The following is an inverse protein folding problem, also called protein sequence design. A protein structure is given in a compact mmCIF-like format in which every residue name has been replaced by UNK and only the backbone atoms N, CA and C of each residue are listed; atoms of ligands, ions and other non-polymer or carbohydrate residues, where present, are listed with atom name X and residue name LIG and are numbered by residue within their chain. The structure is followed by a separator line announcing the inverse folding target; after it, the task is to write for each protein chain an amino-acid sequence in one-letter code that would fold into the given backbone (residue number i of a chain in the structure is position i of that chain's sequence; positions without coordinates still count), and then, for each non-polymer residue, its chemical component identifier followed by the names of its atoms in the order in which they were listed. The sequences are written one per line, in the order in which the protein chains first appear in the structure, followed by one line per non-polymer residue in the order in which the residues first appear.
data_IF_074803461627
#
_entry.id   IF_074803461627
#
_cell.length_a   1.000
_cell.length_b   1.000
_cell.length_c   1.000
_cell.angle_alpha   90.00
_cell.angle_beta   90.00
_cell.angle_gamma   90.00
#
_symmetry.space_group_name_H-M   'P 1'
#
loop_
_entity.id
_entity.type
_entity.pdbx_description
1 polymer ?
#
# COMPACT_ATOMS: atom_id res chain seq x y z
N UNK A 1 -48.10 -40.91 6.34
CA UNK A 1 -47.86 -38.74 6.18
C UNK A 1 -46.43 -39.33 7.12
N UNK A 2 -45.66 -38.63 6.92
CA UNK A 2 -44.46 -38.62 7.53
C UNK A 2 -43.71 -37.21 6.79
N UNK A 3 -43.62 -36.31 7.48
CA UNK A 3 -43.36 -34.96 7.58
C UNK A 3 -41.34 -34.96 7.72
N UNK A 4 -40.84 -34.91 6.67
CA UNK A 4 -39.44 -34.57 7.12
C UNK A 4 -39.15 -33.47 6.83
N UNK A 5 -38.65 -32.95 8.01
CA UNK A 5 -37.68 -32.14 9.07
C UNK A 5 -37.28 -31.36 7.92
N UNK A 6 -37.09 -29.68 8.05
CA UNK A 6 -36.53 -28.90 7.30
C UNK A 6 -35.41 -28.80 7.79
N UNK A 7 -33.87 -29.46 7.39
CA UNK A 7 -32.90 -28.66 8.01
C UNK A 7 -32.52 -27.60 8.03
N UNK A 8 -32.28 -27.17 8.79
CA UNK A 8 -31.41 -25.99 8.55
C UNK A 8 -30.38 -25.85 8.96
N UNK A 9 -29.91 -26.18 7.66
CA UNK A 9 -27.85 -26.10 7.98
C UNK A 9 -27.78 -24.42 7.79
N UNK A 10 -27.62 -24.22 8.66
CA UNK A 10 -26.65 -22.58 8.76
C UNK A 10 -25.99 -22.93 10.57
N UNK A 11 -24.60 -22.97 10.32
CA UNK A 11 -23.52 -21.77 10.50
C UNK A 11 -22.25 -22.46 9.80
N UNK A 12 -21.90 -23.62 9.30
CA UNK A 12 -20.58 -24.05 8.94
C UNK A 12 -20.24 -23.19 7.68
N UNK A 13 -21.20 -22.62 7.41
CA UNK A 13 -20.32 -22.36 5.80
C UNK A 13 -20.39 -20.47 5.62
N UNK A 14 -19.91 -19.99 6.93
CA UNK A 14 -19.71 -18.49 7.25
C UNK A 14 -18.35 -18.88 7.74
N UNK A 15 -17.70 -20.17 8.35
CA UNK A 15 -16.27 -20.10 8.77
C UNK A 15 -16.06 -20.50 7.37
N UNK A 16 -15.90 -21.61 6.78
CA UNK A 16 -15.39 -22.04 5.54
C UNK A 16 -15.15 -20.81 4.63
N UNK A 17 -15.98 -19.58 4.53
CA UNK A 17 -15.70 -18.49 3.47
C UNK A 17 -14.51 -17.81 4.07
N UNK A 18 -14.21 -17.63 5.63
CA UNK A 18 -12.90 -16.52 5.46
C UNK A 18 -11.74 -17.42 5.92
N UNK A 19 -11.61 -18.79 5.62
CA UNK A 19 -10.06 -19.52 5.24
C UNK A 19 -10.05 -19.43 3.70
N UNK A 20 -10.73 -18.71 2.68
CA UNK A 20 -10.73 -18.40 1.52
C UNK A 20 -9.23 -17.77 1.25
N UNK A 21 -9.03 -18.09 -0.08
CA UNK A 21 -7.74 -16.89 -1.11
C UNK A 21 -8.57 -15.56 -1.32
N UNK A 22 -9.48 -15.36 -1.67
CA UNK A 22 -10.50 -14.57 -1.90
C UNK A 22 -10.87 -13.55 -0.62
N UNK A 23 -10.93 -14.20 0.71
CA UNK A 23 -11.04 -13.83 2.17
C UNK A 23 -9.72 -13.12 2.42
N UNK A 24 -8.68 -13.67 1.82
CA UNK A 24 -7.20 -13.77 2.59
C UNK A 24 -6.94 -11.76 1.70
N UNK A 25 -7.14 -12.09 0.42
CA UNK A 25 -7.32 -11.43 -0.52
C UNK A 25 -8.06 -9.84 -0.21
N UNK A 26 -9.06 -9.86 0.52
CA UNK A 26 -9.99 -9.32 0.74
C UNK A 26 -9.18 -8.23 2.22
N UNK A 27 -9.04 -9.18 2.85
CA UNK A 27 -8.27 -8.95 4.57
C UNK A 27 -7.42 -7.68 4.00
N UNK A 28 -6.38 -8.28 3.29
CA UNK A 28 -4.83 -7.45 3.20
C UNK A 28 -5.57 -6.73 2.15
N UNK A 29 -5.92 -6.51 1.12
CA UNK A 29 -5.76 -5.39 0.48
C UNK A 29 -6.88 -4.08 1.19
N UNK A 30 -7.96 -4.51 2.61
CA UNK A 30 -8.20 -3.21 3.34
C UNK A 30 -7.32 -2.90 4.33
N UNK A 31 -6.52 -3.72 4.67
CA UNK A 31 -5.34 -3.67 5.77
C UNK A 31 -4.49 -2.30 4.87
N UNK A 32 -3.77 -2.87 3.84
CA UNK A 32 -3.10 -1.65 3.16
C UNK A 32 -3.73 -0.54 2.95
N UNK A 33 -5.29 -0.53 2.48
CA UNK A 33 -6.11 0.68 1.89
C UNK A 33 -5.61 1.62 3.62
N UNK A 34 -6.33 0.62 4.59
CA UNK A 34 -6.62 1.91 6.04
C UNK A 34 -5.07 2.50 6.18
N UNK A 35 -4.16 1.33 6.20
CA UNK A 35 -2.37 1.53 5.95
C UNK A 35 -1.95 3.24 5.20
N UNK A 36 -2.51 3.12 3.84
CA UNK A 36 -2.53 4.27 2.88
C UNK A 36 -3.23 5.60 3.20
N UNK A 37 -4.33 5.15 4.05
CA UNK A 37 -5.37 6.57 4.20
C UNK A 37 -4.78 7.13 5.33
N UNK A 38 -4.22 6.92 6.18
CA UNK A 38 -3.55 6.76 7.20
C UNK A 38 -2.60 7.63 6.86
N UNK A 39 -1.95 6.91 5.86
CA UNK A 39 -0.05 8.18 5.52
C UNK A 39 -0.77 9.33 4.92
N UNK A 40 -1.75 8.96 3.99
CA UNK A 40 -1.94 10.36 3.52
C UNK A 40 -2.55 11.60 4.67
N UNK A 41 -3.41 11.10 5.39
CA UNK A 41 -4.32 11.79 6.39
C UNK A 41 -2.88 12.36 7.03
N UNK A 42 -2.31 11.65 7.68
CA UNK A 42 -0.97 11.77 8.60
C UNK A 42 0.02 13.21 7.98
N UNK A 43 -0.13 12.89 6.31
CA UNK A 43 0.91 14.20 5.52
C UNK A 43 0.00 15.50 5.22
N UNK A 44 -1.16 15.21 5.28
CA UNK A 44 -2.10 16.46 5.38
C UNK A 44 -2.32 17.19 6.62
N UNK A 45 -2.66 16.06 7.75
CA UNK A 45 -2.37 16.69 9.36
C UNK A 45 -1.55 17.33 9.73
N UNK A 46 -0.39 16.60 9.63
CA UNK A 46 1.10 17.06 10.65
C UNK A 46 1.88 17.41 9.01
N UNK A 47 1.25 18.37 8.38
CA UNK A 47 2.17 18.78 7.23
C UNK A 47 3.26 19.09 7.43
N UNK A 48 3.42 20.20 8.06
CA UNK A 48 5.15 20.52 8.36
C UNK A 48 5.84 19.91 9.01
N UNK A 49 6.16 18.68 9.42
CA UNK A 49 7.28 17.69 10.05
C UNK A 49 6.85 16.67 9.04
N UNK A 50 6.30 16.32 7.80
CA UNK A 50 6.63 15.38 6.72
C UNK A 50 7.20 16.25 6.01
N UNK A 51 7.10 17.84 5.41
CA UNK A 51 7.27 18.50 4.60
C UNK A 51 9.02 18.48 4.71
N UNK A 52 9.24 18.72 6.07
CA UNK A 52 10.98 18.92 6.44
C UNK A 52 11.62 17.82 6.36
N UNK A 53 11.22 16.12 6.60
CA UNK A 53 11.21 14.93 6.00
C UNK A 53 11.78 14.95 4.50
N UNK A 54 10.94 15.76 3.40
CA UNK A 54 11.57 15.96 1.99
C UNK A 54 12.35 17.07 2.08
N UNK A 55 12.53 18.17 2.95
CA UNK A 55 13.49 18.70 2.43
C UNK A 55 14.66 18.07 2.84
N UNK A 56 14.90 18.21 3.70
CA UNK A 56 16.04 17.11 4.26
C UNK A 56 16.46 16.57 3.39
N UNK A 57 16.04 15.52 2.97
CA UNK A 57 16.22 14.46 1.98
C UNK A 57 16.84 14.99 0.82
N UNK A 58 15.98 16.21 0.46
CA UNK A 58 16.31 16.21 -1.26
C UNK A 58 17.78 17.21 -0.82
N UNK A 59 17.51 17.90 0.22
CA UNK A 59 19.02 19.03 0.43
C UNK A 59 20.32 18.58 0.93
N UNK A 60 20.35 16.92 0.89
CA UNK A 60 21.34 15.93 1.68
C UNK A 60 22.25 16.63 2.72
N UNK A 61 21.07 17.69 3.28
CA UNK A 61 22.23 18.54 4.02
C UNK A 61 22.41 17.77 5.73
N UNK A 62 21.85 16.19 5.99
CA UNK A 62 22.55 15.64 7.39
C UNK A 62 23.28 14.24 6.85
N UNK A 63 23.28 14.48 5.03
CA UNK A 63 24.19 13.29 4.52
C UNK A 63 25.58 13.50 4.84
N UNK A 64 26.76 12.81 4.25
CA UNK A 64 28.64 13.00 4.92
C UNK A 64 28.77 13.99 4.44
N UNK A 65 28.34 14.83 3.33
CA UNK A 65 28.68 15.87 2.27
C UNK A 65 30.32 15.55 1.97
N UNK A 66 30.16 14.31 0.79
CA UNK A 66 30.93 14.10 -0.02
C UNK A 66 30.84 14.98 -1.28
N UNK A 67 31.95 15.09 -1.49
CA UNK A 67 31.64 16.78 -3.06
C UNK A 67 31.12 15.69 -3.86
N UNK A 68 31.74 14.36 -4.19
CA UNK A 68 31.48 13.66 -5.31
C UNK A 68 29.62 13.47 -5.31
N UNK A 69 29.30 13.54 -4.40
CA UNK A 69 27.66 13.38 -4.25
C UNK A 69 26.88 14.24 -4.42
N UNK A 70 27.61 15.64 -3.39
CA UNK A 70 26.21 16.37 -3.34
C UNK A 70 25.70 17.64 -4.41
N UNK A 71 26.10 17.30 -5.66
CA UNK A 71 25.95 17.39 -7.11
C UNK A 71 24.29 17.42 -7.10
N UNK A 72 23.84 16.18 -6.34
CA UNK A 72 22.70 15.52 -6.57
C UNK A 72 21.55 16.61 -5.76
N UNK A 73 22.09 17.22 -5.16
CA UNK A 73 20.90 17.78 -4.14
C UNK A 73 20.05 18.81 -4.84
N UNK A 74 18.92 18.93 -4.10
CA UNK A 74 18.11 19.83 -4.60
C UNK A 74 17.71 20.89 -3.51
N UNK A 75 18.27 22.05 -3.21
CA UNK A 75 17.73 23.25 -2.08
C UNK A 75 17.02 24.02 -2.30
N UNK A 76 16.05 23.78 -3.82
CA UNK A 76 15.20 24.80 -4.17
C UNK A 76 13.95 24.65 -3.46
N UNK A 77 13.30 25.14 -2.53
CA UNK A 77 12.05 25.29 -1.64
C UNK A 77 10.98 25.50 -2.72
N UNK A 78 11.03 25.78 -3.21
CA UNK A 78 9.63 25.28 -4.83
C UNK A 78 9.68 24.32 -5.25
N UNK A 79 10.65 23.35 -5.38
CA UNK A 79 11.26 22.38 -6.20
C UNK A 79 10.61 20.79 -4.62
N UNK A 80 10.95 21.36 -3.52
CA UNK A 80 10.92 20.75 -2.48
C UNK A 80 9.65 20.21 -2.16
N UNK A 81 9.14 21.66 -2.35
CA UNK A 81 7.88 21.94 -2.13
C UNK A 81 6.35 21.07 -2.99
N UNK A 82 6.90 21.35 -4.24
CA UNK A 82 6.03 20.41 -5.13
C UNK A 82 6.32 19.09 -5.40
N UNK A 83 7.51 18.37 -4.71
CA UNK A 83 7.57 16.98 -4.77
C UNK A 83 6.90 16.53 -3.16
N UNK A 84 6.82 17.25 -2.52
CA UNK A 84 6.05 16.87 -1.56
C UNK A 84 4.44 16.71 -1.52
N UNK A 85 4.28 17.98 -2.40
CA UNK A 85 2.40 17.53 -2.62
C UNK A 85 2.72 16.85 -3.60
N UNK A 86 3.26 16.39 -4.71
CA UNK A 86 3.00 15.28 -5.52
C UNK A 86 3.05 13.69 -4.76
N UNK A 87 3.87 13.36 -3.52
CA UNK A 87 3.42 12.33 -2.73
C UNK A 87 2.60 12.63 -1.78
N UNK A 88 1.44 13.85 -1.10
CA UNK A 88 0.66 13.41 -0.87
C UNK A 88 -0.46 13.04 -1.97
N UNK A 89 -0.30 13.79 -3.10
CA UNK A 89 -2.12 13.61 -4.41
C UNK A 89 -1.32 12.02 -4.31
N UNK A 90 -0.18 11.75 -4.32
CA UNK A 90 0.04 10.38 -5.09
C UNK A 90 -0.59 8.79 -3.54
N UNK A 91 0.03 9.36 -2.29
CA UNK A 91 -1.09 8.83 -1.23
C UNK A 91 -2.40 8.90 -1.53
N UNK A 92 -3.41 9.85 -1.67
CA UNK A 92 -4.30 10.18 -1.86
C UNK A 92 -5.36 9.24 -2.97
N UNK A 93 -4.42 9.10 -3.86
CA UNK A 93 -4.84 8.92 -4.68
C UNK A 93 -4.89 6.99 -5.06
N UNK A 94 -3.55 6.63 -4.26
CA UNK A 94 -3.44 5.27 -4.02
C UNK A 94 -4.21 4.67 -2.94
N UNK A 95 -4.62 5.52 -2.24
CA UNK A 95 -5.48 5.18 -0.88
C UNK A 95 -7.36 5.20 -1.94
N UNK A 96 -7.17 5.93 -1.98
CA UNK A 96 -8.97 5.97 -2.78
C UNK A 96 -8.96 4.35 -3.82
N UNK A 97 -7.94 4.34 -4.32
CA UNK A 97 -8.60 2.90 -5.11
C UNK A 97 -8.40 2.11 -4.09
N UNK A 98 -7.00 1.71 -3.46
CA UNK A 98 -7.12 0.74 -2.80
C UNK A 98 -8.45 0.62 -1.71
N UNK A 99 -9.07 1.56 -1.37
CA UNK A 99 -10.77 1.76 -0.64
C UNK A 99 -11.17 0.90 -1.56
N UNK A 100 -11.18 1.47 -2.97
CA UNK A 100 -12.64 1.07 -3.96
C UNK A 100 -12.36 -0.28 -3.88
N UNK A 101 -11.19 -0.81 -4.25
CA UNK A 101 -10.98 -2.01 -3.96
C UNK A 101 -11.01 -3.42 -3.22
N UNK A 102 -11.29 -2.39 -1.87
CA UNK A 102 -11.55 -3.29 -0.88
C UNK A 102 -13.24 -3.36 -0.96
N UNK A 103 -13.94 -2.02 -1.37
CA UNK A 103 -15.36 -2.47 -1.19
C UNK A 103 -16.01 -3.43 -2.39
N UNK A 104 -14.78 -3.37 -3.43
CA UNK A 104 -15.40 -4.74 -4.85
C UNK A 104 -15.08 -5.70 -4.02
N UNK A 105 -14.48 -6.34 -3.69
CA UNK A 105 -14.35 -7.50 -2.69
C UNK A 105 -14.93 -7.65 -1.79
N UNK A 106 -15.61 -6.98 -0.83
CA UNK A 106 -16.81 -7.10 0.13
C UNK A 106 -18.37 -7.63 -0.51
N UNK A 107 -17.80 -6.89 -2.13
CA UNK A 107 -19.23 -7.27 -2.53
C UNK A 107 -19.17 -8.42 -3.98
N UNK A 108 -17.74 -8.94 -4.02
CA UNK A 108 -17.43 -10.05 -4.91
C UNK A 108 -17.21 -11.07 -3.84
N UNK A 109 -17.21 -10.92 -2.35
CA UNK A 109 -17.35 -11.85 -1.44
C UNK A 109 -19.06 -12.32 -1.62
N UNK A 110 -19.94 -11.48 -1.95
CA UNK A 110 -21.37 -12.29 -2.05
C UNK A 110 -21.81 -12.58 -2.99
N UNK A 111 -20.97 -12.06 -4.25
CA UNK A 111 -22.00 -12.64 -5.36
C UNK A 111 -20.92 -12.99 -6.50
N UNK A 112 -19.76 -13.70 -6.02
CA UNK A 112 -19.37 -14.76 -6.25
C UNK A 112 -18.20 -14.41 -7.81
N UNK A 113 -17.98 -13.36 -7.78
CA UNK A 113 -17.28 -13.02 -8.92
C UNK A 113 -16.24 -11.42 -8.23
N UNK A 114 -14.82 -11.73 -8.26
CA UNK A 114 -14.17 -11.09 -7.91
C UNK A 114 -12.96 -10.09 -8.99
N UNK A 115 -13.35 -10.43 -10.39
CA UNK A 115 -12.38 -9.91 -11.27
C UNK A 115 -12.51 -8.61 -11.11
N UNK A 116 -12.83 -7.81 -10.92
CA UNK A 116 -13.05 -6.12 -10.33
C UNK A 116 -12.20 -5.93 -9.57
N UNK A 117 -12.40 -6.42 -8.35
CA UNK A 117 -11.35 -6.84 -6.93
C UNK A 117 -9.85 -7.09 -7.18
N UNK A 118 -9.79 -7.81 -8.06
CA UNK A 118 -8.52 -8.53 -8.28
C UNK A 118 -7.63 -6.96 -8.99
N UNK A 119 -8.16 -6.38 -10.24
CA UNK A 119 -7.66 -5.49 -11.10
C UNK A 119 -7.38 -4.28 -9.87
N UNK A 120 -8.29 -3.59 -9.44
CA UNK A 120 -8.25 -2.65 -8.69
C UNK A 120 -7.13 -2.97 -7.37
N UNK A 121 -7.38 -3.80 -6.73
CA UNK A 121 -6.14 -3.98 -5.55
C UNK A 121 -5.21 -4.17 -6.22
N UNK A 122 -4.65 -4.49 -7.62
CA UNK A 122 -3.64 -4.82 -8.14
C UNK A 122 -2.73 -3.19 -8.44
N UNK A 123 -3.72 -3.03 -9.16
CA UNK A 123 -3.25 -0.93 -9.71
C UNK A 123 -3.05 0.01 -8.00
N UNK A 124 -3.38 -0.61 -6.86
CA UNK A 124 -3.32 0.56 -5.43
C UNK A 124 -2.26 -0.58 -4.88
N UNK A 125 -2.27 -1.14 -4.87
CA UNK A 125 -0.64 -2.13 -4.51
C UNK A 125 0.59 -1.75 -5.45
N UNK A 126 0.54 -1.86 -6.35
CA UNK A 126 1.16 -1.51 -7.56
C UNK A 126 2.07 0.02 -7.22
N UNK A 127 0.86 1.19 -6.99
CA UNK A 127 0.93 2.59 -6.71
C UNK A 127 1.71 2.28 -5.26
N UNK A 128 1.24 1.53 -4.25
CA UNK A 128 2.16 1.32 -2.72
C UNK A 128 3.91 1.13 -2.84
N UNK A 129 3.81 0.29 -4.35
CA UNK A 129 5.45 0.04 -4.42
C UNK A 129 5.70 1.25 -5.35
N UNK A 130 5.10 1.68 -6.03
CA UNK A 130 6.28 2.73 -6.73
C UNK A 130 6.37 4.06 -5.86
N UNK A 131 5.55 4.25 -4.77
CA UNK A 131 5.78 5.34 -3.78
C UNK A 131 6.89 4.75 -2.72
N UNK A 132 6.46 3.66 -2.47
CA UNK A 132 7.79 3.50 -0.97
C UNK A 132 9.27 2.58 -1.55
N UNK A 133 8.72 1.81 -3.34
CA UNK A 133 9.75 0.83 -3.17
C UNK A 133 10.66 2.17 -4.63
N UNK A 134 10.48 2.63 -5.57
CA UNK A 134 10.92 3.55 -6.12
C UNK A 134 10.90 4.43 -6.09
N UNK A 135 9.97 5.20 -5.11
CA UNK A 135 10.10 6.65 -4.86
C UNK A 135 11.56 6.55 -3.31
N UNK A 136 11.12 5.70 -2.04
CA UNK A 136 11.96 6.12 -1.30
C UNK A 136 13.06 5.14 -1.00
N UNK A 137 12.85 3.73 -1.79
CA UNK A 137 14.64 3.37 -1.26
C UNK A 137 15.22 3.19 -3.09
N UNK A 138 14.75 3.94 -4.28
CA UNK A 138 15.58 3.96 -5.37
C UNK A 138 15.90 5.27 -5.25
N UNK A 139 14.67 6.32 -5.32
CA UNK A 139 15.07 7.77 -5.47
C UNK A 139 15.62 8.76 -3.73
N UNK A 140 14.81 8.29 -2.37
CA UNK A 140 15.38 8.89 -1.59
C UNK A 140 16.63 7.77 -1.03
N UNK A 141 16.86 6.74 -0.84
CA UNK A 141 17.39 5.96 -0.29
C UNK A 141 19.13 5.91 -1.16
N UNK A 142 18.96 5.81 -2.69
CA UNK A 142 19.76 5.64 -3.75
C UNK A 142 19.99 6.84 -4.32
N UNK A 143 19.47 7.21 -4.69
CA UNK A 143 19.94 8.86 -5.03
C UNK A 143 20.18 9.69 -4.55
N UNK A 144 19.58 10.13 -3.12
CA UNK A 144 20.12 11.22 -2.43
C UNK A 144 20.45 10.76 -1.36
N UNK A 145 20.61 9.40 -1.24
CA UNK A 145 21.61 9.30 -0.22
C UNK A 145 21.34 9.19 1.09
N UNK A 146 19.33 8.96 1.55
CA UNK A 146 19.01 8.79 2.81
C UNK A 146 19.48 7.88 3.90
N UNK A 147 19.78 6.82 3.75
CA UNK A 147 20.32 6.36 4.55
C UNK A 147 21.40 6.95 5.35
N UNK A 148 22.21 7.59 4.97
CA UNK A 148 23.51 8.27 5.84
C UNK A 148 22.53 9.09 6.59
N UNK A 149 21.44 9.38 6.29
CA UNK A 149 20.62 10.21 7.82
C UNK A 149 20.44 9.86 9.38
N UNK A 150 20.95 10.27 10.06
CA UNK A 150 20.53 9.73 11.33
C UNK A 150 18.93 10.11 11.30
N UNK A 151 18.73 11.36 11.63
CA UNK A 151 17.12 11.61 11.60
C UNK A 151 16.00 11.68 10.78
N UNK A 152 16.78 11.94 9.29
CA UNK A 152 15.92 11.80 8.00
C UNK A 152 16.17 10.45 7.32
N UNK A 153 15.62 9.24 7.63
CA UNK A 153 15.84 8.12 7.29
C UNK A 153 14.45 7.13 7.55
N UNK A 154 14.25 7.28 5.93
CA UNK A 154 13.01 6.28 5.96
C UNK A 154 12.67 5.06 5.32
N UNK A 155 14.12 4.53 5.32
CA UNK A 155 13.82 3.06 4.81
C UNK A 155 13.50 1.92 5.54
N UNK A 156 13.14 2.12 6.78
CA UNK A 156 12.49 0.89 7.47
C UNK A 156 11.36 1.09 7.32
N UNK A 157 10.81 2.09 7.59
CA UNK A 157 9.59 2.58 7.07
C UNK A 157 8.74 2.55 5.79
N UNK A 158 9.45 2.47 5.02
CA UNK A 158 8.89 2.34 3.22
C UNK A 158 9.32 0.87 3.45
N UNK A 159 10.06 0.22 3.99
CA UNK A 159 10.08 -1.42 3.74
C UNK A 159 9.06 -2.03 4.37
N UNK A 160 8.39 -1.74 5.53
CA UNK A 160 7.29 -2.11 5.68
C UNK A 160 5.85 -2.05 4.76
N UNK A 161 6.00 -0.74 4.19
CA UNK A 161 4.52 -0.86 2.94
C UNK A 161 5.07 -1.48 1.56
N UNK A 162 6.28 -1.71 1.30
CA UNK A 162 6.36 -2.59 0.70
C UNK A 162 6.55 -4.37 0.88
N UNK A 163 6.62 -4.54 2.03
CA UNK A 163 6.62 -5.83 2.10
C UNK A 163 5.23 -6.00 2.31
N UNK A 164 4.55 -5.50 3.02
CA UNK A 164 2.72 -5.17 2.90
C UNK A 164 2.06 -5.40 1.64
N UNK A 165 2.59 -4.90 0.71
CA UNK A 165 1.73 -4.52 -0.28
C UNK A 165 2.54 -5.80 -1.45
N UNK A 166 3.54 -6.13 -1.38
CA UNK A 166 4.38 -7.58 -2.07
C UNK A 166 3.21 -8.30 -1.98
N UNK A 167 3.34 -8.88 -0.31
CA UNK A 167 2.76 -9.97 -0.01
C UNK A 167 0.84 -9.76 -0.14
N UNK A 168 0.48 -8.51 -0.41
CA UNK A 168 -0.86 -8.89 -0.49
C UNK A 168 -1.46 -8.77 -2.15
N UNK A 169 0.01 -8.77 -2.85
CA UNK A 169 -0.06 -8.60 -4.53
C UNK A 169 -0.24 -9.89 -5.09
N UNK A 170 0.76 -10.62 -4.49
CA UNK A 170 0.73 -12.19 -4.32
C UNK A 170 -0.52 -12.62 -4.26
N UNK A 171 -1.18 -12.71 -2.96
CA UNK A 171 -2.31 -12.90 -2.68
C UNK A 171 -3.62 -13.03 -3.31
N UNK A 172 -3.60 -11.63 -3.54
CA UNK A 172 -4.60 -10.91 -4.76
C UNK A 172 -4.86 -11.94 -6.10
N UNK A 173 -3.30 -12.70 -6.19
CA UNK A 173 -3.04 -13.11 -7.75
C UNK A 173 -2.70 -14.95 -7.22
N UNK A 174 -2.90 -15.16 -6.14
CA UNK A 174 -3.43 -16.78 -5.92
C UNK A 174 -4.82 -16.86 -6.58
N UNK A 175 -4.69 -18.55 -7.55
CA UNK A 175 -5.88 -19.63 -7.27
C UNK A 175 -6.64 -19.78 -6.62
N UNK A 176 -7.73 -19.11 -6.79
CA UNK A 176 -8.82 -20.12 -5.99
C UNK A 176 -9.21 -21.35 -5.50
N UNK A 177 -8.59 -22.10 -4.65
CA UNK A 177 -8.58 -23.70 -4.63
C UNK A 177 -9.68 -24.45 -4.96
N UNK A 178 -9.91 -24.46 -6.01
CA UNK A 178 -11.23 -25.31 -6.75
C UNK A 178 -10.95 -25.44 -8.01
N UNK A 179 -10.20 -25.90 -8.29
CA UNK A 179 -9.94 -26.83 -9.65
C UNK A 179 -8.97 -27.79 -9.90
N UNK A 180 -8.42 -28.84 -9.40
CA UNK A 180 -8.10 -30.30 -9.52
C UNK A 180 -8.18 -31.65 -8.76
N UNK A 181 -9.87 -31.51 -9.38
CA UNK A 181 -10.38 -32.71 -9.15
C UNK A 181 -11.84 -33.08 -10.54
N UNK A 182 -10.38 -33.51 -11.60
CA UNK A 182 -11.34 -34.04 -12.82
C UNK A 182 -10.21 -34.27 -13.51
#
# INVERSE_FOLDING_TARGET
MAGNTQETRAPRDGLQRLGTVSAAAAALTATVALSMVLVAFGNITDFGTNQQFVQHVLAMDTTFKDPDLMWRAVTSPALQNAAYLAIIVWEVLTAAVLVLATWLWVAGLRGGSHGRARRASSTGLVMVLLLFGAGFFGIGGEWFAMWQSADWNGLDSALRYVVLAAVALIVVHLPDGSRAAD
#
